data_IF_587030797828
#
_entry.id   IF_587030797828
#
_cell.length_a   1.000
_cell.length_b   1.000
_cell.length_c   1.000
_cell.angle_alpha   90.00
_cell.angle_beta   90.00
_cell.angle_gamma   90.00
#
_symmetry.space_group_name_H-M   'P 1'
#
loop_
_entity.id
_entity.type
_entity.pdbx_description
1 polymer ?
#
# COMPACT_ATOMS: atom_id res chain seq x y z
N UNK A 1 2.82 -55.62 41.25
CA UNK A 1 3.70 -54.47 41.20
C UNK A 1 2.98 -53.90 39.98
N UNK A 2 2.21 -53.22 39.99
CA UNK A 2 0.97 -52.12 38.47
C UNK A 2 1.85 -51.64 38.42
N UNK A 3 2.01 -52.02 36.82
CA UNK A 3 3.07 -51.05 35.45
C UNK A 3 1.87 -49.89 35.02
N UNK A 4 1.80 -48.75 34.92
CA UNK A 4 0.51 -47.75 34.21
C UNK A 4 1.36 -47.50 33.19
N UNK A 5 0.49 -47.03 31.71
CA UNK A 5 0.99 -46.70 30.86
C UNK A 5 0.88 -45.78 30.74
N UNK A 6 1.81 -45.22 30.25
CA UNK A 6 1.67 -43.40 29.94
C UNK A 6 0.45 -43.11 28.56
N UNK A 7 -0.62 -42.32 28.95
CA UNK A 7 -1.67 -41.97 27.27
C UNK A 7 -0.93 -40.63 27.31
N UNK A 8 -0.09 -40.66 25.88
CA UNK A 8 0.48 -39.14 25.10
C UNK A 8 -1.05 -38.67 24.55
N UNK A 9 -1.54 -37.74 25.32
CA UNK A 9 -2.36 -36.96 24.07
C UNK A 9 -1.69 -36.50 22.81
N UNK A 10 -2.05 -36.53 21.53
CA UNK A 10 -1.26 -35.87 20.39
C UNK A 10 -2.67 -34.55 20.51
N UNK A 11 -2.32 -33.64 20.50
CA UNK A 11 -2.91 -32.48 20.59
C UNK A 11 -2.36 -32.20 18.92
N UNK A 12 -3.19 -31.92 17.66
CA UNK A 12 -3.20 -31.61 16.56
C UNK A 12 -3.07 -30.30 16.45
N UNK A 13 -1.62 -30.05 15.64
CA UNK A 13 -1.08 -28.60 15.68
C UNK A 13 -1.96 -28.40 14.29
N UNK A 14 -2.55 -28.29 13.50
CA UNK A 14 -3.08 -27.90 12.57
C UNK A 14 -3.18 -26.55 12.15
N UNK A 15 -2.33 -25.69 11.77
CA UNK A 15 -1.77 -24.81 10.98
C UNK A 15 -0.61 -23.67 10.82
N UNK A 16 0.53 -24.52 10.20
CA UNK A 16 1.17 -23.24 10.04
C UNK A 16 1.40 -22.15 9.66
N UNK A 17 1.11 -20.81 9.55
CA UNK A 17 1.18 -19.93 8.68
C UNK A 17 2.17 -19.82 7.41
N UNK A 18 1.58 -20.37 6.39
CA UNK A 18 2.13 -20.00 5.03
C UNK A 18 2.32 -18.84 4.63
N UNK A 19 3.75 -18.25 4.97
CA UNK A 19 4.79 -16.93 4.48
C UNK A 19 5.23 -17.35 3.19
N UNK A 20 3.59 -17.51 1.99
CA UNK A 20 4.67 -17.79 0.72
C UNK A 20 5.19 -16.53 0.63
N UNK A 21 6.32 -16.44 0.25
CA UNK A 21 7.07 -15.33 -0.45
C UNK A 21 6.39 -14.89 -2.35
N UNK A 22 5.87 -13.72 -2.26
CA UNK A 22 5.49 -13.23 -3.69
C UNK A 22 6.37 -14.03 -4.90
N UNK A 23 5.51 -14.65 -5.80
CA UNK A 23 6.31 -14.98 -6.97
C UNK A 23 7.28 -14.46 -7.48
N UNK A 24 8.10 -14.57 -7.98
CA UNK A 24 9.29 -13.89 -8.72
C UNK A 24 8.63 -13.37 -9.90
N UNK A 25 9.36 -11.58 -9.55
CA UNK A 25 8.71 -11.00 -10.78
C UNK A 25 9.45 -11.56 -11.51
N UNK A 26 8.44 -11.66 -12.87
CA UNK A 26 9.22 -12.13 -14.06
C UNK A 26 10.48 -11.36 -15.27
N UNK A 27 11.35 -12.01 -15.30
CA UNK A 27 12.60 -11.39 -16.20
C UNK A 27 12.13 -10.12 -17.41
N UNK A 28 11.92 -9.09 -17.21
CA UNK A 28 11.53 -7.83 -18.26
C UNK A 28 12.82 -7.87 -19.26
N UNK A 29 12.69 -8.67 -20.53
CA UNK A 29 13.35 -8.38 -21.51
C UNK A 29 13.90 -7.37 -22.00
N UNK A 30 15.33 -6.61 -22.20
CA UNK A 30 15.77 -5.47 -22.90
C UNK A 30 15.29 -4.73 -23.44
N UNK A 31 14.36 -5.55 -24.27
CA UNK A 31 13.43 -4.31 -25.73
C UNK A 31 12.53 -3.99 -24.42
N UNK A 32 11.97 -4.51 -23.78
CA UNK A 32 10.63 -3.84 -22.66
C UNK A 32 11.31 -2.64 -21.74
N UNK A 33 12.26 -3.14 -21.06
CA UNK A 33 13.50 -1.83 -20.53
C UNK A 33 13.82 -0.89 -21.38
N UNK A 34 13.71 -0.46 -22.22
CA UNK A 34 14.31 0.25 -23.09
C UNK A 34 13.13 1.61 -23.40
N UNK A 35 12.32 1.67 -22.25
CA UNK A 35 11.23 2.34 -21.95
C UNK A 35 10.28 2.99 -23.57
N UNK A 36 10.55 2.36 -24.41
CA UNK A 36 9.54 2.08 -25.42
C UNK A 36 8.69 1.48 -25.73
N UNK A 37 7.29 2.03 -25.21
CA UNK A 37 6.18 1.26 -24.93
C UNK A 37 5.95 0.54 -26.92
N UNK A 38 5.78 -0.24 -26.96
CA UNK A 38 5.69 -1.32 -28.00
C UNK A 38 4.32 -0.48 -28.70
N UNK A 39 4.28 0.12 -29.40
CA UNK A 39 3.52 0.69 -30.35
C UNK A 39 2.94 -0.21 -31.46
N UNK A 40 1.73 -1.04 -31.44
CA UNK A 40 1.42 -2.19 -32.52
C UNK A 40 1.43 -1.23 -34.23
N UNK A 41 2.13 -2.32 -35.06
CA UNK A 41 2.13 -1.74 -36.08
C UNK A 41 1.39 -1.12 -36.73
N UNK A 42 0.36 -1.22 -36.88
CA UNK A 42 -1.09 -0.68 -37.44
C UNK A 42 -1.55 0.65 -37.13
N UNK A 43 -1.13 0.94 -35.58
CA UNK A 43 -0.79 1.90 -34.90
C UNK A 43 -0.21 3.01 -35.39
N UNK A 44 0.96 2.60 -35.36
CA UNK A 44 1.98 2.98 -36.11
C UNK A 44 2.28 3.72 -37.53
N UNK A 45 1.69 3.13 -38.36
CA UNK A 45 1.05 3.27 -39.50
C UNK A 45 0.36 4.06 -39.80
N UNK A 46 -1.22 4.31 -39.25
CA UNK A 46 -2.12 4.97 -39.31
C UNK A 46 -1.44 6.46 -38.53
N UNK A 47 -0.57 6.88 -37.83
CA UNK A 47 -0.11 7.91 -37.12
C UNK A 47 0.93 8.30 -37.90
N UNK A 48 1.55 7.75 -38.90
CA UNK A 48 2.65 8.43 -39.86
C UNK A 48 1.67 8.76 -41.42
N UNK A 49 1.10 8.02 -41.24
CA UNK A 49 -0.38 8.46 -42.40
C UNK A 49 -1.17 9.76 -41.85
N UNK A 50 -1.15 10.57 -40.89
CA UNK A 50 -1.53 11.39 -40.24
C UNK A 50 -0.77 12.38 -40.08
N UNK A 51 0.69 11.90 -40.01
CA UNK A 51 1.74 12.92 -39.95
C UNK A 51 2.08 13.26 -41.36
N UNK A 52 2.30 12.35 -42.40
CA UNK A 52 2.55 13.11 -43.65
C UNK A 52 1.31 13.54 -44.51
N UNK A 53 -0.37 13.51 -44.40
CA UNK A 53 -1.04 14.59 -44.29
C UNK A 53 -1.34 15.96 -43.70
N UNK A 54 -0.26 15.34 -42.67
CA UNK A 54 -0.60 17.04 -41.92
C UNK A 54 0.95 18.04 -42.59
N UNK A 55 1.62 17.17 -42.87
CA UNK A 55 3.19 17.97 -43.21
C UNK A 55 2.59 18.65 -44.79
N UNK A 56 2.15 17.76 -45.66
CA UNK A 56 1.65 18.41 -47.07
C UNK A 56 0.64 19.28 -46.75
N UNK A 57 -0.28 19.31 -46.03
CA UNK A 57 -1.12 20.33 -45.85
C UNK A 57 -0.22 21.82 -45.10
N UNK A 58 0.40 21.68 -44.82
CA UNK A 58 1.01 22.74 -43.84
C UNK A 58 2.12 23.33 -44.76
N UNK A 59 2.80 22.37 -45.69
CA UNK A 59 3.61 22.68 -47.06
C UNK A 59 2.67 23.74 -47.97
N UNK A 60 1.82 23.16 -48.00
CA UNK A 60 0.67 23.67 -49.38
C UNK A 60 0.39 24.88 -49.25
N UNK A 61 0.32 25.37 -47.63
CA UNK A 61 0.01 26.94 -46.90
C UNK A 61 1.21 28.16 -47.16
N UNK A 62 0.66 29.08 -47.66
CA UNK A 62 1.93 29.72 -47.85
C UNK A 62 2.13 30.35 -45.84
N UNK A 63 3.70 30.67 -46.09
CA UNK A 63 4.30 30.77 -44.33
C UNK A 63 3.14 31.93 -43.92
N UNK A 64 2.87 32.87 -44.84
CA UNK A 64 2.20 34.14 -43.71
C UNK A 64 0.99 34.22 -43.96
N UNK A 65 0.21 33.23 -44.05
CA UNK A 65 -1.28 32.93 -44.25
C UNK A 65 -1.64 32.57 -42.65
N UNK A 66 -2.46 33.61 -42.21
CA UNK A 66 -3.62 32.85 -41.40
C UNK A 66 -3.52 31.77 -41.00
N UNK A 67 -4.35 30.95 -42.06
CA UNK A 67 -3.96 29.52 -42.61
C UNK A 67 -3.12 28.58 -41.72
N UNK A 68 -1.64 28.88 -42.08
CA UNK A 68 -0.67 28.07 -41.41
C UNK A 68 -0.25 28.56 -40.09
N UNK A 69 -0.70 30.10 -39.89
CA UNK A 69 -0.68 30.34 -37.96
C UNK A 69 -1.81 29.33 -37.50
N UNK A 70 -3.07 29.13 -38.20
CA UNK A 70 -3.56 27.98 -37.46
C UNK A 70 -3.35 26.82 -37.27
N UNK A 71 -3.07 25.88 -38.33
CA UNK A 71 -2.47 24.95 -38.14
C UNK A 71 -0.85 24.38 -37.08
N UNK A 72 -0.51 25.87 -36.94
CA UNK A 72 1.00 25.71 -36.11
C UNK A 72 0.35 25.98 -34.80
N UNK A 73 -0.80 26.65 -34.00
CA UNK A 73 -1.19 26.91 -33.00
C UNK A 73 -1.76 25.55 -32.81
N UNK A 74 -2.64 24.74 -33.78
CA UNK A 74 -2.95 23.58 -33.46
C UNK A 74 -1.97 22.47 -32.89
N UNK A 75 -0.83 22.42 -33.87
CA UNK A 75 0.05 21.64 -32.97
C UNK A 75 0.37 21.96 -31.69
N UNK A 76 1.00 23.29 -31.25
CA UNK A 76 1.10 23.92 -30.35
C UNK A 76 0.65 23.52 -29.68
N UNK A 77 -1.04 23.86 -29.20
CA UNK A 77 -1.87 23.33 -28.61
C UNK A 77 -1.80 21.74 -27.71
N UNK A 78 -1.74 21.07 -28.89
CA UNK A 78 -1.73 19.44 -29.21
C UNK A 78 -0.50 19.34 -28.00
N UNK A 79 0.92 20.06 -28.46
CA UNK A 79 1.92 19.26 -27.87
C UNK A 79 2.02 20.15 -26.15
N UNK A 80 1.08 21.41 -25.95
CA UNK A 80 1.34 21.47 -24.51
C UNK A 80 0.12 20.63 -23.83
N UNK A 81 -1.00 20.30 -24.26
CA UNK A 81 -1.51 19.10 -23.71
C UNK A 81 -1.20 17.95 -23.06
N UNK A 82 -0.80 17.42 -24.33
CA UNK A 82 0.23 16.07 -24.22
C UNK A 82 0.96 16.25 -22.90
N UNK A 83 2.42 16.97 -22.91
CA UNK A 83 2.80 17.22 -22.03
C UNK A 83 2.56 17.97 -20.37
N UNK A 84 1.28 18.70 -20.67
CA UNK A 84 0.45 18.39 -19.20
C UNK A 84 0.00 17.39 -18.87
N UNK A 85 -0.75 16.17 -19.55
CA UNK A 85 -1.28 15.02 -19.32
C UNK A 85 0.29 13.89 -18.76
N UNK A 86 0.94 14.08 -19.35
CA UNK A 86 2.12 13.09 -19.30
C UNK A 86 3.18 13.65 -17.66
N UNK A 87 3.00 15.36 -17.31
CA UNK A 87 3.36 15.56 -16.74
C UNK A 87 2.59 15.60 -14.98
N UNK A 88 0.92 15.36 -15.67
CA UNK A 88 0.28 14.65 -14.15
C UNK A 88 0.35 13.20 -14.37
N UNK A 89 0.44 12.39 -15.03
CA UNK A 89 0.84 10.90 -14.71
C UNK A 89 2.16 10.61 -13.93
N UNK A 90 3.35 11.66 -14.14
CA UNK A 90 4.66 11.86 -13.45
C UNK A 90 4.20 11.55 -12.30
N UNK A 91 3.91 13.04 -11.55
CA UNK A 91 2.93 13.61 -10.45
C UNK A 91 2.37 12.16 -9.04
N UNK A 92 1.80 11.55 -10.42
CA UNK A 92 0.94 10.44 -9.23
C UNK A 92 1.62 9.35 -9.15
N UNK A 93 2.74 9.25 -10.82
CA UNK A 93 4.00 8.32 -9.96
C UNK A 93 4.83 8.33 -8.66
N UNK A 94 4.95 9.70 -8.66
CA UNK A 94 5.98 9.75 -7.34
C UNK A 94 5.19 9.72 -6.09
N UNK A 95 3.66 10.31 -6.06
CA UNK A 95 3.01 10.49 -4.62
C UNK A 95 2.92 9.23 -4.48
N UNK A 96 2.49 8.23 -5.37
CA UNK A 96 2.08 6.52 -4.99
C UNK A 96 2.79 6.13 -4.15
N UNK A 97 4.26 5.52 -4.28
CA UNK A 97 5.30 5.09 -3.53
C UNK A 97 5.25 5.75 -1.90
N UNK A 98 5.32 7.56 -1.40
CA UNK A 98 5.36 7.66 -0.68
C UNK A 98 4.14 7.39 0.10
N UNK A 99 2.86 8.00 -0.08
CA UNK A 99 2.11 7.43 0.42
C UNK A 99 2.04 6.02 0.54
N UNK A 100 2.33 5.16 -0.21
CA UNK A 100 1.82 3.48 0.44
C UNK A 100 3.07 3.18 1.39
N UNK A 101 4.70 3.93 1.40
CA UNK A 101 5.17 3.84 2.98
C UNK A 101 4.62 4.33 3.93
N UNK A 102 4.61 5.57 4.18
CA UNK A 102 4.04 6.21 4.75
C UNK A 102 2.21 5.52 5.67
N UNK A 103 1.66 4.57 4.74
CA UNK A 103 0.77 4.04 5.00
C UNK A 103 1.19 2.28 5.61
N UNK A 104 2.24 1.72 5.22
CA UNK A 104 2.59 0.59 5.91
C UNK A 104 3.82 0.46 7.17
N UNK A 105 4.41 2.06 7.05
CA UNK A 105 4.87 2.30 8.20
C UNK A 105 4.08 2.87 9.71
N UNK A 106 2.54 3.20 9.34
CA UNK A 106 1.94 3.43 10.26
C UNK A 106 0.99 2.37 10.80
N UNK A 107 0.85 1.76 9.82
CA UNK A 107 0.15 0.45 10.32
C UNK A 107 1.23 -0.67 10.66
N UNK A 108 2.16 -0.94 10.76
CA UNK A 108 3.65 -1.57 11.53
C UNK A 108 3.31 -1.02 12.53
N UNK A 109 3.47 0.77 12.85
CA UNK A 109 4.04 1.11 14.25
C UNK A 109 2.46 0.86 15.33
N UNK A 110 1.55 0.74 14.45
CA UNK A 110 0.26 0.56 15.26
C UNK A 110 0.37 -0.67 15.67
N UNK A 111 0.35 -1.41 14.99
CA UNK A 111 0.97 -2.95 15.27
C UNK A 111 1.78 -3.43 16.24
N UNK A 112 2.55 -2.37 16.22
CA UNK A 112 3.59 -2.79 17.84
C UNK A 112 3.15 -2.09 18.97
N UNK A 113 2.63 -1.27 18.86
CA UNK A 113 2.06 -0.70 19.90
C UNK A 113 0.72 -1.74 20.26
N UNK A 114 -0.31 -2.03 19.76
CA UNK A 114 -1.31 -2.90 19.87
C UNK A 114 -0.42 -4.65 20.93
N UNK A 115 0.49 -4.86 19.85
CA UNK A 115 0.82 -5.85 20.72
C UNK A 115 1.76 -5.57 22.39
N UNK A 116 2.32 -4.34 22.10
CA UNK A 116 2.66 -4.32 23.32
C UNK A 116 1.78 -3.98 24.46
N UNK A 117 0.74 -3.06 24.41
CA UNK A 117 -0.88 -2.84 24.99
C UNK A 117 -1.46 -4.47 25.52
N UNK A 118 -2.02 -5.10 24.46
CA UNK A 118 -1.99 -6.28 24.97
C UNK A 118 -1.15 -7.10 25.85
N UNK A 119 0.19 -7.32 25.55
CA UNK A 119 0.98 -8.11 26.74
C UNK A 119 1.65 -7.49 27.65
N UNK A 120 1.19 -5.96 28.09
CA UNK A 120 1.36 -5.12 29.42
C UNK A 120 -0.15 -5.38 30.25
N UNK A 121 -1.37 -6.09 29.09
CA UNK A 121 -2.51 -6.15 29.89
C UNK A 121 -2.62 -7.94 29.98
N UNK A 122 -1.36 -8.72 29.78
CA UNK A 122 -1.25 -9.85 29.96
C UNK A 122 -1.11 -10.48 31.79
N UNK A 123 -2.19 -10.92 32.13
CA UNK A 123 -2.00 -11.33 33.91
C UNK A 123 -1.21 -12.27 34.42
N UNK A 124 -0.14 -13.17 33.27
CA UNK A 124 0.58 -14.14 33.92
C UNK A 124 1.68 -12.97 33.91
N UNK A 125 2.04 -11.97 33.58
CA UNK A 125 3.38 -10.95 33.54
C UNK A 125 3.41 -10.13 34.60
N UNK A 126 2.11 -9.89 35.67
CA UNK A 126 2.10 -9.17 36.62
C UNK A 126 2.54 -9.57 38.15
N UNK A 127 2.62 -11.03 38.04
CA UNK A 127 2.84 -11.62 39.53
C UNK A 127 1.32 -11.45 40.42
N UNK A 128 2.04 -11.90 41.57
CA UNK A 128 0.98 -12.78 42.35
C UNK A 128 -0.56 -11.01 42.35
N UNK A 129 -1.20 -10.98 41.71
CA UNK A 129 -2.62 -9.64 41.77
C UNK A 129 -3.52 -10.19 43.29
N UNK A 130 -3.09 -11.05 43.79
CA UNK A 130 -3.69 -11.18 44.77
C UNK A 130 -3.18 -11.34 46.31
N UNK A 131 -1.35 -10.52 46.06
CA UNK A 131 -0.63 -9.85 47.28
C UNK A 131 -1.08 -8.44 47.58
N UNK A 132 -1.23 -8.00 48.89
CA UNK A 132 -1.62 -6.55 49.00
C UNK A 132 -0.42 -6.03 49.28
N UNK A 133 -0.58 -5.03 48.27
CA UNK A 133 0.50 -3.89 48.68
C UNK A 133 1.13 -3.18 50.01
N UNK A 134 2.16 -3.09 50.30
CA UNK A 134 2.63 -2.19 51.49
C UNK A 134 3.67 -1.85 51.24
N UNK A 135 3.58 -0.33 51.66
CA UNK A 135 4.15 0.51 52.14
C UNK A 135 4.31 0.33 53.38
N UNK A 136 6.07 0.55 53.68
CA UNK A 136 6.69 0.43 55.24
C UNK A 136 6.32 -0.43 55.74
N UNK A 137 6.14 -1.70 55.63
CA UNK A 137 5.62 -2.62 55.82
C UNK A 137 4.56 -3.11 57.25
N UNK A 138 4.30 -1.83 57.07
CA UNK A 138 2.71 -1.84 58.10
C UNK A 138 1.33 -1.26 57.57
N UNK A 139 1.93 -0.15 56.65
CA UNK A 139 0.12 0.43 56.20
C UNK A 139 0.06 -0.74 54.73
N UNK A 140 -1.26 -1.05 54.83
CA UNK A 140 -1.87 -1.76 53.39
C UNK A 140 -2.28 -0.48 52.86
N UNK A 141 -1.34 -0.50 51.63
CA UNK A 141 -1.87 0.47 50.42
C UNK A 141 -2.29 0.06 49.20
N UNK A 142 -3.69 0.28 48.54
CA UNK A 142 -4.18 0.11 47.34
C UNK A 142 -4.24 -2.08 47.18
N UNK A 143 -5.64 -2.37 46.24
CA UNK A 143 -5.68 -3.52 45.67
C UNK A 143 -4.75 -3.66 44.79
N UNK A 144 -3.56 -4.85 44.54
CA UNK A 144 -3.63 -4.90 42.69
C UNK A 144 -4.61 -5.38 41.54
N UNK A 145 -5.42 -5.91 42.70
CA UNK A 145 -6.18 -6.59 41.53
C UNK A 145 -7.44 -5.32 40.80
N UNK A 146 -7.45 -3.98 41.89
CA UNK A 146 -8.19 -2.87 41.21
C UNK A 146 -7.17 -2.20 40.56
N UNK A 147 -6.03 -1.79 40.77
CA UNK A 147 -5.24 -1.56 39.74
C UNK A 147 -5.25 -1.95 37.99
N UNK A 148 -5.05 -3.53 38.47
CA UNK A 148 -5.33 -4.13 37.25
C UNK A 148 -6.50 -4.13 36.39
N UNK A 149 -7.75 -3.75 37.16
CA UNK A 149 -9.07 -3.51 36.32
C UNK A 149 -8.68 -2.49 35.79
N UNK A 150 -8.08 -1.20 36.78
CA UNK A 150 -8.76 0.42 36.19
C UNK A 150 -7.00 0.41 35.01
N UNK A 151 -6.24 -0.20 34.95
CA UNK A 151 -5.76 -0.44 33.91
C UNK A 151 -6.17 -1.28 32.39
N UNK A 152 -7.08 -2.09 32.83
CA UNK A 152 -7.69 -2.85 31.59
C UNK A 152 -8.77 -1.87 31.18
N UNK A 153 -9.42 -1.36 31.70
CA UNK A 153 -10.72 -0.15 31.57
C UNK A 153 -9.74 1.36 30.68
N UNK A 154 -8.58 1.57 31.25
CA UNK A 154 -7.78 2.27 30.53
C UNK A 154 -7.18 2.20 29.06
N UNK A 155 -6.53 0.93 28.77
CA UNK A 155 -6.15 0.41 28.29
C UNK A 155 -6.86 -0.40 26.75
N UNK A 156 -8.39 -0.46 27.31
CA UNK A 156 -9.55 -0.69 26.18
C UNK A 156 -9.80 0.13 25.41
N UNK A 157 -9.86 1.85 26.13
CA UNK A 157 -10.04 2.84 24.56
C UNK A 157 -8.79 2.96 24.50
N UNK A 158 -7.83 2.87 24.41
CA UNK A 158 -6.46 2.56 23.88
C UNK A 158 -6.62 1.72 22.21
N UNK A 159 -6.69 0.81 23.09
CA UNK A 159 -6.94 -0.63 21.98
C UNK A 159 -8.18 -0.44 20.90
N UNK A 160 -9.11 0.46 21.36
CA UNK A 160 -10.23 0.75 20.61
C UNK A 160 -9.99 1.67 19.51
N UNK A 161 -8.87 2.99 19.67
CA UNK A 161 -8.31 3.79 19.14
C UNK A 161 -6.85 3.51 18.05
N UNK A 162 -6.67 2.21 18.54
CA UNK A 162 -5.23 1.46 17.96
C UNK A 162 -5.98 0.30 16.39
N UNK A 163 -6.95 -0.31 16.90
CA UNK A 163 -7.81 -0.88 16.53
C UNK A 163 -8.47 -0.08 15.00
N UNK A 164 -9.24 0.77 15.32
CA UNK A 164 -9.42 1.98 14.60
C UNK A 164 -8.18 2.66 13.77
N UNK A 165 -7.25 2.67 13.70
CA UNK A 165 -6.48 2.97 12.84
C UNK A 165 -5.78 1.90 12.17
N UNK A 166 -5.76 1.19 12.34
CA UNK A 166 -5.47 -0.44 11.97
C UNK A 166 -6.19 -0.70 10.42
N UNK A 167 -7.93 -0.43 11.03
CA UNK A 167 -8.91 -0.99 9.99
C UNK A 167 -9.22 0.15 8.62
N UNK A 168 -8.65 1.60 9.20
CA UNK A 168 -8.77 2.75 8.18
C UNK A 168 -6.87 2.33 7.50
N UNK A 169 -6.18 2.25 8.38
CA UNK A 169 -4.98 1.53 7.45
C UNK A 169 -4.66 0.84 6.32
N UNK A 170 -5.45 -0.83 6.99
CA UNK A 170 -5.67 -1.88 5.82
C UNK A 170 -6.35 -1.51 5.08
N UNK A 171 -7.84 -0.44 4.78
CA UNK A 171 -8.84 0.01 4.11
C UNK A 171 -8.03 0.44 2.83
N UNK A 172 -6.95 1.19 3.69
CA UNK A 172 -6.03 2.34 2.57
C UNK A 172 -5.73 1.54 1.75
N UNK A 173 -4.33 0.36 2.38
CA UNK A 173 -4.10 -0.47 1.32
C UNK A 173 -4.48 -1.06 0.29
N UNK A 174 -6.08 -1.52 1.23
CA UNK A 174 -6.93 -2.35 -0.44
C UNK A 174 -7.15 -1.79 -1.19
N UNK A 175 -7.77 -0.32 -1.11
CA UNK A 175 -8.05 0.49 -2.32
C UNK A 175 -6.47 0.91 -2.95
N UNK A 176 -5.76 1.11 -2.68
CA UNK A 176 -4.20 1.20 -3.55
C UNK A 176 -4.13 0.35 -4.10
N UNK A 177 -4.03 -1.08 -3.69
CA UNK A 177 -3.88 -2.52 -4.44
C UNK A 177 -4.38 -2.45 -5.18
N UNK A 178 -6.11 -2.40 -5.13
CA UNK A 178 -7.05 -2.44 -6.08
C UNK A 178 -6.42 -1.09 -7.17
N UNK A 179 -6.19 -0.05 -7.27
CA UNK A 179 -5.63 0.68 -8.05
C UNK A 179 -4.71 0.54 -8.54
N UNK A 180 -3.54 0.12 -8.26
CA UNK A 180 -2.14 -0.95 -8.49
C UNK A 180 -3.14 -1.42 -9.96
N UNK A 181 -3.53 -2.31 -9.57
CA UNK A 181 -3.92 -3.47 -10.17
C UNK A 181 -5.03 -2.76 -11.93
N UNK A 182 -5.61 -1.83 -11.08
CA UNK A 182 -6.34 -1.19 -12.49
C UNK A 182 -4.94 -0.32 -13.23
N UNK A 183 -4.47 0.27 -12.81
CA UNK A 183 -3.10 1.09 -13.43
C UNK A 183 -2.62 0.05 -14.43
N UNK A 184 -1.91 -1.13 -14.20
CA UNK A 184 -0.87 -2.41 -14.70
C UNK A 184 -2.02 -2.59 -15.73
N UNK A 185 -2.97 -2.53 -16.10
CA UNK A 185 -4.19 -3.38 -16.99
C UNK A 185 -4.40 -2.00 -17.68
N UNK A 186 -4.51 -1.03 -17.47
CA UNK A 186 -4.63 0.37 -18.14
C UNK A 186 -3.26 0.54 -18.76
N UNK A 187 -2.27 0.05 -17.88
CA UNK A 187 -0.82 0.43 -18.53
C UNK A 187 -0.56 -0.91 -19.81
N UNK A 188 -0.74 -1.92 -19.78
CA UNK A 188 -0.89 -2.98 -20.73
C UNK A 188 -2.21 -2.81 -21.86
N UNK A 189 -3.20 -1.95 -21.56
CA UNK A 189 -4.11 -1.67 -22.59
C UNK A 189 -3.58 -0.59 -23.60
N UNK A 190 -2.63 0.27 -23.26
CA UNK A 190 -2.08 1.48 -23.74
C UNK A 190 -0.75 0.78 -24.38
N UNK A 191 -0.07 -0.54 -24.26
CA UNK A 191 0.72 -1.09 -24.28
C UNK A 191 0.78 -2.41 -25.57
N UNK A 192 -0.79 -2.13 -25.65
CA UNK A 192 -1.04 -3.18 -27.07
C UNK A 192 -2.74 -2.75 -27.49
#
# INVERSE_FOLDING_TARGET
>A
MASTAPTTTTTSSSDPFNLTPPDPVPVVSAERAAGLVPIDAEKKSKLDEKVDAFIDDLVAQDSNSPAFGARVDQLTNMGRKEIAEAAGHSNRFLDRPVRAMDSDSKVGADLAELRRTVEDLDPGKRGSLTSRKKLFGIIPFGNKMRDYFDSYKSAQSHINSILGSLASGKDTLIKDNAAIDVERQNMWATMG
#
